data_IF_086680331454
#
_entry.id   IF_086680331454
#
_cell.length_a   1.000
_cell.length_b   1.000
_cell.length_c   1.000
_cell.angle_alpha   90.00
_cell.angle_beta   90.00
_cell.angle_gamma   90.00
#
_symmetry.space_group_name_H-M   'P 1'
#
loop_
_entity.id
_entity.type
_entity.pdbx_description
1 polymer ?
#
# COMPACT_ATOMS: atom_id res chain seq x y z
N UNK A 1 -13.48 6.39 0.70
CA UNK A 1 -12.00 6.47 0.09
C UNK A 1 -11.50 5.11 0.64
N UNK A 2 -10.82 4.54 0.07
CA UNK A 2 -10.14 3.16 0.54
C UNK A 2 -8.57 3.25 0.40
N UNK A 3 -8.20 2.90 1.56
CA UNK A 3 -6.65 2.90 1.76
C UNK A 3 -6.09 1.41 1.65
N UNK A 4 -5.14 1.22 0.87
CA UNK A 4 -4.64 -0.03 0.73
C UNK A 4 -3.07 -0.24 1.42
N UNK A 5 -3.15 -1.39 1.69
CA UNK A 5 -1.89 -1.94 2.67
C UNK A 5 -1.90 -3.19 1.93
N UNK A 6 -0.53 -2.93 0.66
CA UNK A 6 -0.50 -4.67 -0.06
C UNK A 6 0.34 -4.65 1.27
N UNK A 7 1.15 -6.39 0.92
CA UNK A 7 2.20 -7.08 1.51
C UNK A 7 3.39 -6.66 0.67
N UNK A 8 4.56 -6.86 1.18
CA UNK A 8 5.60 -5.87 1.21
C UNK A 8 6.32 -7.49 0.35
N UNK A 9 7.03 -7.15 -0.99
CA UNK A 9 7.32 -8.38 -1.72
C UNK A 9 8.99 -8.23 -1.69
N UNK A 10 9.40 -7.12 -1.53
CA UNK A 10 10.95 -7.29 -1.64
C UNK A 10 11.96 -8.19 -0.57
N UNK A 11 12.64 -8.90 -1.44
CA UNK A 11 13.66 -9.94 -0.15
C UNK A 11 14.00 -8.99 1.02
N UNK A 12 13.91 -9.92 2.34
CA UNK A 12 14.63 -8.65 3.25
C UNK A 12 13.55 -7.87 3.49
N UNK A 13 12.88 -7.35 3.22
CA UNK A 13 12.03 -6.30 3.90
C UNK A 13 10.96 -6.65 4.73
N UNK A 14 10.91 -5.76 6.02
CA UNK A 14 10.32 -7.03 7.04
C UNK A 14 8.78 -5.29 7.74
N UNK A 15 9.09 -4.31 7.24
CA UNK A 15 8.40 -3.38 7.51
C UNK A 15 7.04 -3.01 7.08
N UNK A 16 5.67 -2.58 7.30
CA UNK A 16 4.61 -2.34 6.73
C UNK A 16 4.40 -1.10 6.83
N UNK A 17 3.37 -0.78 5.92
CA UNK A 17 3.94 1.17 5.05
C UNK A 17 2.74 1.44 6.30
N UNK A 18 1.65 0.67 6.95
CA UNK A 18 0.33 1.08 8.01
C UNK A 18 0.57 -0.03 9.39
N UNK A 19 0.69 0.29 10.62
CA UNK A 19 0.66 -0.02 11.98
C UNK A 19 -0.74 -0.31 12.28
N UNK A 20 -0.96 -1.38 13.15
CA UNK A 20 -2.61 -1.46 13.25
C UNK A 20 -2.99 -0.44 13.83
N UNK A 21 -2.56 0.29 15.11
CA UNK A 21 -2.90 1.56 16.04
C UNK A 21 -3.46 3.17 14.79
N UNK A 22 -2.70 3.05 13.64
CA UNK A 22 -2.85 4.13 12.82
C UNK A 22 -4.61 3.85 11.75
N UNK A 23 -5.16 2.66 11.80
CA UNK A 23 -6.04 2.42 11.05
C UNK A 23 -7.19 3.53 11.85
N UNK A 24 -7.14 3.54 13.64
CA UNK A 24 -8.36 4.09 14.19
C UNK A 24 -8.56 5.48 13.94
N UNK A 25 -7.57 6.22 13.57
CA UNK A 25 -7.55 7.32 13.30
C UNK A 25 -7.94 7.96 11.51
N UNK A 26 -7.13 6.83 10.86
CA UNK A 26 -7.97 7.08 9.16
C UNK A 26 -9.08 6.64 9.07
N UNK A 27 -9.99 6.06 10.08
CA UNK A 27 -11.48 5.26 10.43
C UNK A 27 -11.73 6.66 10.33
N UNK A 28 -11.47 7.74 11.61
CA UNK A 28 -12.34 9.09 12.62
C UNK A 28 -11.82 10.17 11.12
N UNK A 29 -11.23 9.92 10.51
CA UNK A 29 -11.06 10.78 8.86
C UNK A 29 -12.24 10.39 7.53
N UNK A 30 -12.75 9.63 7.84
CA UNK A 30 -13.56 8.70 7.25
C UNK A 30 -13.13 7.81 5.91
N UNK A 31 -12.22 7.18 6.17
CA UNK A 31 -11.37 6.34 5.51
C UNK A 31 -11.37 5.13 5.71
N UNK A 32 -11.81 4.14 4.94
CA UNK A 32 -11.82 2.53 5.04
C UNK A 32 -10.39 1.67 4.89
N UNK A 33 -10.08 0.93 5.62
CA UNK A 33 -9.10 0.60 5.36
C UNK A 33 -8.95 -0.60 4.95
N UNK A 34 -8.07 -1.44 3.82
CA UNK A 34 -7.88 -2.43 3.40
C UNK A 34 -6.60 -3.11 3.51
N UNK A 35 -6.60 -4.26 3.81
CA UNK A 35 -4.72 -4.67 4.27
C UNK A 35 -4.87 -6.05 3.61
N UNK A 36 -3.92 -6.38 3.06
CA UNK A 36 -3.31 -8.08 1.92
C UNK A 36 -3.06 -8.76 3.90
N UNK A 37 -3.71 -9.61 3.70
CA UNK A 37 -3.28 -10.79 4.65
C UNK A 37 -2.20 -11.13 4.80
N UNK A 38 -1.45 -11.22 5.78
CA UNK A 38 -0.08 -11.22 6.34
C UNK A 38 0.61 -9.94 5.94
N UNK A 39 0.37 -8.60 5.57
CA UNK A 39 1.47 -7.85 5.31
C UNK A 39 2.02 -7.65 6.20
N UNK A 40 1.02 -7.28 7.67
CA UNK A 40 2.07 -6.72 8.94
C UNK A 40 2.97 -8.20 10.01
N UNK A 41 2.94 -9.57 9.09
CA UNK A 41 3.24 -10.59 9.92
C UNK A 41 4.91 -10.72 9.84
N UNK A 42 5.35 -9.97 8.82
CA UNK A 42 7.30 -9.49 9.09
C UNK A 42 7.31 -8.40 10.08
N UNK A 43 6.67 -7.32 10.25
CA UNK A 43 6.83 -6.15 11.15
C UNK A 43 6.56 -7.10 12.55
N UNK A 44 6.21 -8.16 12.64
CA UNK A 44 5.35 -8.71 14.22
C UNK A 44 3.93 -8.31 14.64
N UNK A 45 3.27 -7.76 13.10
CA UNK A 45 1.52 -7.65 13.61
C UNK A 45 0.68 -8.46 12.80
N UNK A 46 -0.14 -9.41 13.59
CA UNK A 46 -0.82 -10.04 13.38
C UNK A 46 -2.38 -9.83 12.44
N UNK A 47 -2.72 -10.67 11.76
CA UNK A 47 -3.90 -10.05 10.66
C UNK A 47 -5.32 -9.86 11.77
N UNK A 48 -5.07 -10.33 12.90
CA UNK A 48 -5.87 -10.10 13.83
C UNK A 48 -5.76 -8.79 14.19
N UNK A 49 -5.02 -8.28 14.64
CA UNK A 49 -4.75 -6.88 15.36
C UNK A 49 -5.03 -6.11 14.29
N UNK A 50 -5.07 -5.93 13.03
CA UNK A 50 -5.55 -5.30 11.89
C UNK A 50 -7.04 -5.27 11.95
N UNK A 51 -7.79 -6.51 12.25
CA UNK A 51 -9.48 -6.71 12.04
C UNK A 51 -9.79 -6.02 13.27
N UNK A 52 -9.14 -6.34 14.26
CA UNK A 52 -9.70 -5.44 15.83
C UNK A 52 -10.00 -3.93 15.67
N UNK A 53 -9.02 -3.41 15.11
CA UNK A 53 -8.99 -2.33 14.79
C UNK A 53 -9.85 -1.13 13.69
N UNK A 54 -10.44 -2.74 12.95
CA UNK A 54 -11.43 -2.28 11.92
C UNK A 54 -10.87 -2.17 10.50
N UNK A 55 -9.92 -2.61 10.39
CA UNK A 55 -9.29 -2.41 8.91
C UNK A 55 -10.38 -3.72 8.47
N UNK A 56 -10.18 -4.19 7.13
CA UNK A 56 -10.93 -5.43 6.34
C UNK A 56 -9.55 -5.58 5.77
N UNK A 57 -9.72 -7.20 5.88
CA UNK A 57 -8.35 -8.13 5.62
C UNK A 57 -9.06 -8.52 3.96
N UNK A 58 -7.83 -8.70 2.64
CA UNK A 58 -8.29 -8.98 1.44
C UNK A 58 -6.89 -10.01 0.96
N UNK A 59 -7.28 -10.79 -0.14
CA UNK A 59 -6.53 -11.13 -0.29
C UNK A 59 -5.50 -10.47 -1.72
N UNK A 60 -5.79 -9.30 -1.55
CA UNK A 60 -4.83 -8.56 -3.12
C UNK A 60 -5.93 -6.79 -2.38
N UNK A 61 -5.41 -5.44 -2.56
CA UNK A 61 -5.70 -4.33 -2.35
C UNK A 61 -5.62 -3.43 -3.74
N UNK A 62 -4.73 -3.88 -4.92
CA UNK A 62 -4.56 -2.79 -5.41
C UNK A 62 -5.62 -2.58 -6.80
N UNK A 63 -6.52 -2.98 -6.61
CA UNK A 63 -7.72 -2.84 -7.89
C UNK A 63 -8.94 -2.02 -6.80
N UNK A 64 -9.11 -2.39 -5.99
CA UNK A 64 -10.14 -1.23 -4.62
C UNK A 64 -9.32 -0.06 -3.97
N UNK A 65 -8.21 -0.07 -3.88
CA UNK A 65 -7.32 1.28 -3.24
C UNK A 65 -7.55 2.25 -3.54
N UNK A 66 -8.19 3.56 -2.95
CA UNK A 66 -7.68 4.60 -3.89
C UNK A 66 -6.68 5.37 -3.55
N UNK A 67 -6.04 5.02 -2.42
CA UNK A 67 -5.10 5.63 -1.64
C UNK A 67 -4.13 4.62 -1.54
N UNK A 68 -3.09 3.79 -2.60
CA UNK A 68 -1.74 2.67 -1.82
C UNK A 68 -0.94 3.20 -0.79
N UNK A 69 -0.73 2.77 0.56
CA UNK A 69 0.50 3.03 0.81
C UNK A 69 1.53 1.48 1.03
N UNK A 70 2.88 2.06 0.26
CA UNK A 70 3.73 0.89 -0.19
C UNK A 70 5.14 1.42 0.85
N UNK A 71 6.16 0.76 0.87
CA UNK A 71 7.41 0.45 1.45
C UNK A 71 8.22 0.90 0.37
N UNK A 72 7.96 -0.55 -0.69
CA UNK A 72 9.16 0.08 -1.59
C UNK A 72 8.79 -0.03 -2.76
N UNK A 73 9.26 0.08 -3.69
CA UNK A 73 8.82 0.66 -4.96
C UNK A 73 8.06 -0.22 -5.60
N UNK A 74 7.16 0.05 -6.26
CA UNK A 74 5.95 -0.97 -6.86
C UNK A 74 6.82 -2.05 -7.83
N UNK A 75 6.61 -3.15 -8.15
CA UNK A 75 6.68 -3.79 -8.94
C UNK A 75 6.10 -3.67 -10.07
N UNK A 76 6.25 -3.99 -11.79
CA UNK A 76 5.33 -3.66 -13.10
C UNK A 76 4.15 -4.63 -12.84
N UNK A 77 4.25 -5.61 -11.99
CA UNK A 77 3.04 -6.24 -11.75
C UNK A 77 2.28 -5.49 -10.97
N UNK A 78 2.13 -5.21 -9.86
CA UNK A 78 1.51 -4.09 -9.08
C UNK A 78 0.78 -3.43 -9.36
N UNK A 79 1.73 -2.77 -10.41
CA UNK A 79 1.20 -0.87 -10.87
C UNK A 79 0.27 -1.63 -12.26
N UNK A 80 0.50 -2.65 -12.59
CA UNK A 80 -0.63 -3.35 -13.59
C UNK A 80 -1.70 -3.79 -13.16
N UNK A 81 -1.72 -4.10 -11.42
CA UNK A 81 -3.35 -4.48 -10.83
C UNK A 81 -3.63 -3.13 -10.21
N UNK A 82 -2.67 -1.78 -10.26
CA UNK A 82 -3.67 -0.61 -9.20
C UNK A 82 -4.25 0.32 -10.55
N UNK A 83 -5.87 0.29 -9.66
CA UNK A 83 -6.53 1.28 -10.35
C UNK A 83 -5.99 2.48 -10.41
N UNK A 84 -6.77 2.51 -12.18
CA UNK A 84 -6.01 3.82 -12.50
C UNK A 84 -6.69 5.49 -11.60
N UNK A 85 -6.25 6.07 -11.93
CA UNK A 85 -6.49 7.81 -10.87
C UNK A 85 -6.26 7.23 -9.59
N UNK A 86 -5.84 6.00 -9.07
CA UNK A 86 -5.22 6.07 -7.35
C UNK A 86 -4.16 6.77 -7.39
N UNK A 87 -3.62 7.05 -6.07
CA UNK A 87 -2.72 7.79 -5.34
C UNK A 87 -1.59 6.43 -5.17
N UNK A 88 -0.39 6.47 -5.03
CA UNK A 88 0.53 5.96 -4.24
C UNK A 88 1.58 6.55 -3.62
N UNK A 89 1.86 6.27 -2.45
CA UNK A 89 2.47 7.04 -1.09
C UNK A 89 3.52 5.85 -0.97
N UNK A 90 5.23 6.39 -1.12
CA UNK A 90 5.83 5.03 -0.28
C UNK A 90 7.81 5.56 -0.61
N UNK A 91 8.43 4.80 -0.43
CA UNK A 91 9.63 5.25 -0.97
C UNK A 91 10.21 4.55 -2.75
N UNK A 92 9.69 5.43 -3.50
CA UNK A 92 9.31 5.44 -4.60
C UNK A 92 10.96 5.15 -5.74
N UNK A 93 11.85 5.70 -5.29
CA UNK A 93 13.60 6.23 -5.36
C UNK A 93 13.89 6.32 -7.24
N UNK A 94 12.92 7.58 -7.63
CA UNK A 94 12.65 7.98 -8.46
C UNK A 94 14.04 8.28 -9.87
N UNK A 95 14.86 8.58 -9.12
CA UNK A 95 16.41 8.49 -9.96
C UNK A 95 16.67 7.27 -10.36
N UNK A 96 16.40 6.14 -9.77
CA UNK A 96 17.15 5.20 -9.93
C UNK A 96 15.58 3.70 -11.17
N UNK A 97 14.77 4.13 -10.21
CA UNK A 97 13.47 3.21 -10.38
C UNK A 97 13.07 4.11 -12.30
N UNK A 98 13.47 4.61 -12.96
CA UNK A 98 12.83 5.41 -14.14
C UNK A 98 11.55 4.94 -14.83
N UNK A 99 11.68 3.57 -15.32
CA UNK A 99 11.26 2.43 -15.87
C UNK A 99 9.27 2.35 -14.96
N UNK A 100 9.51 2.50 -13.90
CA UNK A 100 8.40 2.01 -13.12
C UNK A 100 7.73 3.14 -12.99
N UNK A 101 8.77 4.80 -12.64
CA UNK A 101 8.12 5.90 -12.57
C UNK A 101 7.34 6.32 -13.72
N UNK A 102 7.67 5.86 -15.27
CA UNK A 102 6.96 6.21 -16.19
C UNK A 102 5.73 5.83 -16.31
N UNK A 103 5.79 3.98 -15.92
CA UNK A 103 4.44 3.25 -15.91
C UNK A 103 3.57 3.84 -15.37
N UNK A 104 3.94 4.00 -13.95
CA UNK A 104 3.01 5.05 -12.93
C UNK A 104 1.85 6.33 -13.83
N UNK A 105 3.22 6.51 -14.64
CA UNK A 105 2.58 7.91 -15.43
C UNK A 105 1.47 7.70 -16.56
N UNK A 106 2.29 6.45 -16.92
CA UNK A 106 0.89 5.99 -18.08
C UNK A 106 -0.12 5.54 -17.55
N UNK A 107 -0.08 4.81 -16.95
CA UNK A 107 -1.11 4.52 -15.86
C UNK A 107 -2.27 5.26 -15.57
N UNK A 108 -1.72 6.94 -15.35
CA UNK A 108 -2.50 7.84 -14.43
C UNK A 108 -2.39 7.45 -13.10
N UNK A 109 -1.50 7.15 -12.53
CA UNK A 109 -1.22 6.73 -10.97
C UNK A 109 -0.82 8.38 -10.30
N UNK A 110 -1.34 8.74 -9.39
CA UNK A 110 -0.59 10.20 -9.05
C UNK A 110 -0.09 9.67 -7.95
N UNK A 111 1.69 9.00 -7.54
CA UNK A 111 2.62 9.20 -7.02
C UNK A 111 3.21 10.03 -6.00
N UNK A 112 3.50 10.05 -4.96
CA UNK A 112 4.35 10.42 -3.68
C UNK A 112 5.20 9.68 -3.49
N UNK A 113 6.74 10.19 -3.66
CA UNK A 113 8.23 9.88 -3.15
C UNK A 113 7.81 10.51 -1.47
N UNK A 114 8.52 9.26 -0.56
CA UNK A 114 8.76 10.05 0.15
C UNK A 114 10.54 10.13 1.06
N UNK A 115 11.00 9.85 -0.21
CA UNK A 115 12.63 10.53 -0.40
C UNK A 115 13.04 12.02 -0.93
#
# INVERSE_FOLDING_TARGET
MIVGVPKEVVSGERRVALVPELISKLAQAGAEVAVEAGAGAAAGFLDALYAEKGARLESDVFDKADVLLKVQPPTENEISEMREGSTLIGLLQPYTNTAQIQTLATRRITAFSME
#
